data_IF_003020367248
#
_entry.id   IF_003020367248
#
_cell.length_a   1.000
_cell.length_b   1.000
_cell.length_c   1.000
_cell.angle_alpha   90.00
_cell.angle_beta   90.00
_cell.angle_gamma   90.00
#
_symmetry.space_group_name_H-M   'P 1'
#
loop_
_entity.id
_entity.type
_entity.pdbx_description
1 polymer ?
#
# COMPACT_ATOMS: atom_id res chain seq x y z
N UNK A 1 13.75 21.80 2.03
CA UNK A 1 12.92 21.31 2.91
C UNK A 1 11.57 20.11 1.96
N UNK A 2 11.46 19.32 2.70
CA UNK A 2 10.76 18.12 2.31
C UNK A 2 9.38 18.58 1.37
N UNK A 3 9.04 17.93 0.59
CA UNK A 3 7.81 18.40 -0.60
C UNK A 3 6.88 17.96 0.85
N UNK A 4 5.90 19.16 0.81
CA UNK A 4 4.53 18.80 1.61
C UNK A 4 3.43 17.35 0.93
N UNK A 5 4.01 17.48 -0.54
CA UNK A 5 2.92 15.72 -0.93
C UNK A 5 4.02 14.61 -0.27
N UNK A 6 5.14 14.82 -0.55
CA UNK A 6 5.70 13.33 0.09
C UNK A 6 5.33 13.34 1.62
N UNK A 7 5.50 14.30 2.33
CA UNK A 7 5.15 13.88 3.82
C UNK A 7 3.37 13.64 4.23
N UNK A 8 2.72 13.71 3.29
CA UNK A 8 1.05 13.40 3.25
C UNK A 8 1.07 11.62 3.11
N UNK A 9 1.80 11.33 1.94
CA UNK A 9 1.98 10.20 1.98
C UNK A 9 2.31 9.39 2.85
N UNK A 10 3.86 9.60 3.38
CA UNK A 10 4.57 8.96 3.63
C UNK A 10 3.35 8.55 5.41
N UNK A 11 3.06 9.92 5.78
CA UNK A 11 1.63 10.41 6.94
C UNK A 11 0.92 9.01 6.99
N UNK A 12 0.20 9.27 5.87
CA UNK A 12 -1.06 7.73 5.32
C UNK A 12 -0.65 6.59 4.96
N UNK A 13 0.83 5.72 4.76
CA UNK A 13 1.38 4.65 5.03
C UNK A 13 1.44 4.46 6.40
N UNK A 14 1.82 4.92 7.17
CA UNK A 14 1.97 5.36 8.64
C UNK A 14 0.58 4.76 9.35
N UNK A 15 -0.66 5.84 8.85
CA UNK A 15 -1.25 5.19 9.78
C UNK A 15 -2.14 3.85 9.11
N UNK A 16 -1.92 3.88 7.53
CA UNK A 16 -2.96 2.25 7.47
C UNK A 16 -2.06 1.39 8.09
N UNK A 17 -0.79 1.46 7.82
CA UNK A 17 0.02 0.05 8.96
C UNK A 17 -0.66 -0.24 10.43
N UNK A 18 -0.34 1.59 10.87
CA UNK A 18 -1.41 1.56 12.66
C UNK A 18 -2.52 1.16 12.88
N UNK A 19 -3.34 1.00 11.52
CA UNK A 19 -4.51 0.56 11.59
C UNK A 19 -4.89 -0.43 11.58
N UNK A 20 -3.89 -1.38 10.52
CA UNK A 20 -3.75 -2.88 10.58
C UNK A 20 -3.05 -3.66 12.07
N UNK A 21 -2.59 -3.24 12.47
CA UNK A 21 -1.65 -3.72 13.62
C UNK A 21 -2.73 -3.32 15.10
N UNK A 22 -3.89 -2.17 15.18
CA UNK A 22 -4.54 -1.71 15.82
C UNK A 22 -5.49 -2.84 15.91
N UNK A 23 -6.31 -3.14 14.78
CA UNK A 23 -7.16 -3.76 14.24
C UNK A 23 -7.66 -5.33 14.56
N UNK A 24 -6.15 -5.52 14.54
CA UNK A 24 -5.40 -7.51 14.72
C UNK A 24 -5.70 -7.70 13.47
N UNK A 25 -6.09 -6.93 11.91
CA UNK A 25 -5.66 -7.42 10.99
C UNK A 25 -4.31 -7.46 10.26
N UNK A 26 -3.47 -6.86 11.01
CA UNK A 26 -1.82 -8.19 10.99
C UNK A 26 -1.11 -7.90 12.29
N UNK A 27 -0.29 -9.22 12.39
CA UNK A 27 0.21 -9.47 13.39
C UNK A 27 1.92 -8.63 13.66
N UNK A 28 2.29 -8.68 12.49
CA UNK A 28 3.47 -7.48 11.97
C UNK A 28 3.05 -6.94 10.25
N UNK A 29 4.01 -5.43 10.33
CA UNK A 29 4.19 -4.71 9.37
C UNK A 29 5.40 -4.08 9.18
N UNK A 30 5.54 -3.66 8.45
CA UNK A 30 6.50 -1.90 8.25
C UNK A 30 6.53 -1.73 6.57
N UNK A 31 7.04 -0.48 6.12
CA UNK A 31 6.93 0.39 5.63
C UNK A 31 8.44 -0.01 4.62
N UNK A 32 8.02 -0.10 2.92
CA UNK A 32 9.44 0.05 2.54
C UNK A 32 10.09 1.16 1.98
N UNK A 33 11.30 2.14 2.82
CA UNK A 33 12.10 3.49 2.88
C UNK A 33 12.64 3.18 1.95
N UNK A 34 12.63 4.13 0.93
CA UNK A 34 13.40 5.01 0.20
C UNK A 34 13.72 3.56 -1.40
N UNK A 35 12.73 3.54 -2.11
CA UNK A 35 13.07 2.04 -3.22
C UNK A 35 13.21 1.58 -2.79
N UNK A 36 13.25 0.42 -1.63
CA UNK A 36 13.65 -0.95 -1.63
C UNK A 36 12.52 -1.39 -1.68
N UNK A 37 11.43 -1.37 -2.30
CA UNK A 37 10.21 -2.32 -2.45
C UNK A 37 9.46 -1.77 -3.78
N UNK A 38 8.83 -2.76 -4.45
CA UNK A 38 8.18 -1.79 -5.26
C UNK A 38 6.46 -1.54 -5.13
N UNK A 39 6.39 -2.16 -3.99
CA UNK A 39 4.97 -1.39 -2.78
C UNK A 39 5.54 -0.69 -1.46
N UNK A 40 4.16 0.03 -0.94
CA UNK A 40 5.20 1.41 -0.02
C UNK A 40 5.05 0.09 1.26
N UNK A 41 4.11 -0.60 1.38
CA UNK A 41 3.78 -1.27 2.55
C UNK A 41 3.88 -2.45 2.77
N UNK A 42 4.33 -3.26 3.82
CA UNK A 42 3.83 -4.84 4.01
C UNK A 42 3.07 -5.13 5.04
N UNK A 43 2.68 -6.14 5.25
CA UNK A 43 2.10 -6.93 6.24
C UNK A 43 1.59 -8.59 6.70
N UNK A 44 1.79 -9.16 7.33
CA UNK A 44 1.58 -11.00 7.84
C UNK A 44 0.05 -10.63 8.41
N UNK A 45 -1.28 -11.17 7.99
CA UNK A 45 -1.91 -10.90 8.43
C UNK A 45 -2.24 -12.13 9.54
N UNK A 46 -3.15 -12.41 10.15
CA UNK A 46 -3.39 -13.92 11.39
C UNK A 46 -3.84 -14.65 10.99
N UNK A 47 -3.54 -15.26 9.57
CA UNK A 47 -3.81 -15.94 8.89
C UNK A 47 -1.98 -16.80 8.71
N UNK A 48 -1.08 -15.82 8.65
CA UNK A 48 0.19 -16.22 8.27
C UNK A 48 0.41 -15.77 6.86
N UNK A 49 -0.29 -15.18 6.18
CA UNK A 49 -0.31 -14.71 4.70
C UNK A 49 0.63 -13.25 4.45
N UNK A 50 1.35 -13.23 3.97
CA UNK A 50 2.42 -11.92 3.18
C UNK A 50 1.29 -11.42 2.56
N UNK A 51 1.68 -10.02 3.05
CA UNK A 51 0.54 -8.74 2.04
C UNK A 51 1.63 -7.89 1.55
N UNK A 52 1.61 -7.25 0.46
CA UNK A 52 2.10 -5.72 0.36
C UNK A 52 0.73 -4.79 -0.42
N UNK A 53 1.41 -4.11 -0.44
CA UNK A 53 0.52 -3.13 -0.50
C UNK A 53 1.11 -1.49 -1.32
N UNK A 54 0.64 -1.01 -3.07
CA UNK A 54 1.08 0.43 -3.18
C UNK A 54 -0.29 0.96 -2.85
N UNK A 55 0.06 2.34 -2.22
CA UNK A 55 -0.67 3.14 -1.11
C UNK A 55 -0.73 4.37 -2.41
N UNK A 56 -2.25 5.11 -2.89
CA UNK A 56 -2.32 6.35 -3.46
C UNK A 56 -2.73 7.32 -2.47
N UNK A 57 -2.54 7.97 -2.21
CA UNK A 57 -3.24 9.09 -1.47
C UNK A 57 -3.61 10.69 -2.07
N UNK A 58 -4.26 11.20 -2.20
CA UNK A 58 -5.01 12.58 -2.59
C UNK A 58 -5.61 13.56 -1.70
N UNK A 59 -5.46 14.80 -1.64
CA UNK A 59 -6.22 15.22 -0.80
C UNK A 59 -7.27 16.36 -1.27
N UNK A 60 -7.37 15.84 -2.54
CA UNK A 60 -7.84 17.10 -3.68
C UNK A 60 -8.88 16.10 -4.73
N UNK A 61 -7.93 15.25 -5.60
CA UNK A 61 -8.58 14.14 -6.81
C UNK A 61 -8.73 13.02 -6.41
N UNK A 62 -9.09 12.02 -7.28
CA UNK A 62 -9.28 10.62 -7.20
C UNK A 62 -8.01 10.13 -7.29
N UNK A 63 -7.81 9.48 -5.94
CA UNK A 63 -5.96 9.17 -6.10
C UNK A 63 -5.59 7.99 -7.47
N UNK A 64 -4.93 8.05 -8.24
CA UNK A 64 -4.64 7.54 -9.23
C UNK A 64 -3.05 6.97 -9.58
N UNK A 65 -2.95 5.86 -10.42
CA UNK A 65 -2.46 4.43 -10.90
C UNK A 65 -1.87 4.68 -12.06
N UNK A 66 -0.53 5.12 -13.03
CA UNK A 66 -0.43 5.20 -14.40
C UNK A 66 -0.22 3.55 -14.30
N UNK A 67 -0.81 3.53 -15.82
CA UNK A 67 -0.38 2.06 -16.57
C UNK A 67 0.57 1.31 -16.18
N UNK A 68 1.96 1.93 -16.32
CA UNK A 68 3.30 1.51 -16.22
C UNK A 68 3.18 1.21 -14.41
N UNK A 69 2.73 2.15 -13.90
CA UNK A 69 2.65 1.71 -12.83
C UNK A 69 2.53 0.23 -11.91
N UNK A 70 1.29 0.16 -12.91
CA UNK A 70 -0.26 -0.83 -12.96
C UNK A 70 0.75 -2.47 -13.30
N UNK A 71 1.20 -2.16 -14.38
CA UNK A 71 2.21 -3.01 -15.01
C UNK A 71 3.17 -4.10 -13.98
N UNK A 72 3.92 -2.98 -13.53
CA UNK A 72 5.12 -3.54 -13.12
C UNK A 72 4.82 -4.14 -11.62
N UNK A 73 3.32 -3.35 -10.75
CA UNK A 73 2.33 -4.60 -9.60
C UNK A 73 2.27 -5.50 -10.33
N UNK A 74 1.74 -5.44 -11.21
CA UNK A 74 0.77 -7.11 -11.61
C UNK A 74 2.30 -8.33 -12.21
N UNK A 75 2.81 -7.37 -12.53
CA UNK A 75 5.04 -8.40 -12.57
C UNK A 75 4.95 -8.60 -11.42
N UNK A 76 5.05 -7.77 -10.53
CA UNK A 76 5.46 -8.37 -9.21
C UNK A 76 4.57 -9.74 -8.54
N UNK A 77 3.15 -9.52 -8.98
CA UNK A 77 2.07 -10.13 -8.22
C UNK A 77 2.03 -11.58 -9.13
N UNK A 78 2.39 -11.82 -10.31
CA UNK A 78 2.71 -12.90 -11.00
C UNK A 78 3.83 -13.43 -10.83
N UNK A 79 5.01 -12.78 -10.31
CA UNK A 79 6.53 -13.25 -10.27
C UNK A 79 6.41 -13.66 -8.59
N UNK A 80 5.51 -13.49 -7.65
CA UNK A 80 5.39 -13.72 -6.53
C UNK A 80 4.56 -15.17 -6.18
N UNK A 81 3.74 -15.33 -7.43
CA UNK A 81 3.22 -16.51 -7.26
C UNK A 81 2.36 -17.13 -6.51
N UNK A 82 1.83 -16.30 -6.15
CA UNK A 82 1.05 -16.64 -4.90
C UNK A 82 1.10 -16.80 -3.69
N UNK A 83 2.65 -16.97 -3.45
CA UNK A 83 3.31 -16.53 -2.12
C UNK A 83 3.23 -14.89 -1.11
N UNK A 84 2.75 -14.21 -1.83
CA UNK A 84 2.05 -12.48 -1.44
C UNK A 84 1.35 -12.29 -2.21
N UNK A 85 0.25 -11.87 -1.11
CA UNK A 85 -1.06 -10.81 -1.59
C UNK A 85 -0.70 -9.44 -1.86
N UNK A 86 -0.91 -9.11 -2.92
CA UNK A 86 -0.49 -7.93 -3.44
C UNK A 86 -1.91 -6.95 -3.58
N UNK A 87 -1.94 -5.83 -3.18
CA UNK A 87 -3.15 -5.07 -3.17
C UNK A 87 -2.87 -3.31 -3.62
N UNK A 88 -3.81 -2.91 -4.33
CA UNK A 88 -3.47 -1.54 -4.16
C UNK A 88 -4.33 -0.60 -3.19
N UNK A 89 -4.20 0.33 -2.74
CA UNK A 89 -4.63 1.08 -1.26
C UNK A 89 -5.09 2.52 -2.38
N UNK A 90 -6.14 2.84 -2.60
CA UNK A 90 -6.50 4.18 -2.47
C UNK A 90 -7.28 4.83 -2.18
N UNK A 91 -6.84 6.57 -1.26
CA UNK A 91 -7.85 7.60 -0.35
C UNK A 91 -7.85 8.59 -0.95
N UNK A 92 -8.94 9.34 -1.27
CA UNK A 92 -9.29 10.69 -0.87
C UNK A 92 -9.44 11.53 0.46
N UNK A 93 -8.78 12.33 0.65
CA UNK A 93 -9.03 13.11 1.81
C UNK A 93 -10.85 12.78 1.67
N UNK A 94 -11.26 13.04 3.70
CA UNK A 94 -12.72 12.55 3.68
C UNK A 94 -13.66 11.58 2.89
N UNK A 95 -12.68 11.07 1.71
CA UNK A 95 -13.84 9.67 1.53
C UNK A 95 -13.25 8.24 1.97
N UNK A 96 -13.85 7.36 2.19
CA UNK A 96 -13.76 6.31 2.30
C UNK A 96 -12.68 5.37 1.61
N UNK A 97 -11.57 5.00 2.49
CA UNK A 97 -10.63 4.42 1.69
C UNK A 97 -10.74 2.81 0.53
N UNK A 98 -10.33 2.67 -0.54
CA UNK A 98 -10.13 1.28 -1.08
C UNK A 98 -9.77 0.34 -0.86
N UNK A 99 -9.61 -0.78 -1.29
CA UNK A 99 -7.91 -1.37 -1.26
C UNK A 99 -8.71 -2.73 -2.17
N UNK A 100 -7.79 -3.06 -3.33
CA UNK A 100 -8.48 -3.97 -4.79
C UNK A 100 -6.94 -4.73 -4.32
N UNK A 101 -7.60 -6.17 -4.54
CA UNK A 101 -6.46 -7.00 -4.67
C UNK A 101 -6.24 -6.99 -6.38
N UNK A 102 -4.63 -7.41 -6.50
CA UNK A 102 -4.20 -7.28 -8.10
C UNK A 102 -4.14 -8.39 -8.77
N UNK A 103 -4.03 -9.41 -8.37
CA UNK A 103 -4.83 -10.63 -8.96
C UNK A 103 -5.04 -11.83 -7.73
#
# INVERSE_FOLDING_TARGET
MPNKNYRKGASFESRFLAQLLKYGDAVKGGRFYASKGVTDVWWVDEKGHHNEAQLKFSSKTKPYISPSEMQKLELFATDMDGKILVWIVKKQSRKRMIMERVF
#
